data_IF_163979611458
#
_entry.id   IF_163979611458
#
_cell.length_a   1.000
_cell.length_b   1.000
_cell.length_c   1.000
_cell.angle_alpha   90.00
_cell.angle_beta   90.00
_cell.angle_gamma   90.00
#
_symmetry.space_group_name_H-M   'P 1'
#
loop_
_entity.id
_entity.type
_entity.pdbx_description
1 polymer ?
#
# COMPACT_ATOMS: atom_id res chain seq x y z
N UNK A 1 3.02 15.32 9.48
CA UNK A 1 3.90 13.90 8.89
C UNK A 1 3.07 12.96 9.17
N UNK A 2 2.42 12.42 10.13
CA UNK A 2 1.66 11.16 10.29
C UNK A 2 0.18 11.06 9.21
N UNK A 3 -0.51 11.86 9.36
CA UNK A 3 -1.69 11.89 8.35
C UNK A 3 -1.06 12.46 6.58
N UNK A 4 0.26 12.62 6.46
CA UNK A 4 0.77 12.98 5.02
C UNK A 4 0.81 11.45 4.76
N UNK A 5 1.55 10.29 5.62
CA UNK A 5 2.35 9.12 5.42
C UNK A 5 0.67 8.03 5.10
N UNK A 6 -0.32 8.56 5.80
CA UNK A 6 -2.00 7.49 5.58
C UNK A 6 -2.52 8.48 4.18
N UNK A 7 -2.00 9.51 4.16
CA UNK A 7 -2.62 9.65 3.08
C UNK A 7 -1.72 9.57 1.63
N UNK A 8 -0.72 9.14 1.54
CA UNK A 8 0.24 8.20 0.39
C UNK A 8 -0.52 7.06 0.31
N UNK A 9 -0.84 6.14 1.58
CA UNK A 9 -1.34 4.77 1.37
C UNK A 9 -2.47 4.59 0.38
N UNK A 10 -3.20 5.72 -0.36
CA UNK A 10 -4.07 5.92 -1.28
C UNK A 10 -3.55 6.09 -2.93
N UNK A 11 -2.15 6.04 -2.55
CA UNK A 11 -1.39 6.20 -3.39
C UNK A 11 -0.82 4.64 -3.85
N UNK A 12 -1.28 3.84 -4.91
CA UNK A 12 -0.86 2.14 -5.20
C UNK A 12 0.77 1.97 -5.33
N UNK A 13 1.62 3.38 -5.26
CA UNK A 13 2.93 3.02 -5.73
C UNK A 13 3.87 3.48 -4.68
N UNK A 14 4.56 2.83 -4.14
CA UNK A 14 5.87 3.12 -3.34
C UNK A 14 7.00 4.16 -4.12
N UNK A 15 6.62 5.86 -4.03
CA UNK A 15 6.90 7.08 -4.60
C UNK A 15 7.51 7.49 -3.28
N UNK A 16 6.84 7.62 -2.49
CA UNK A 16 6.89 8.46 -1.04
C UNK A 16 7.15 8.18 -0.09
N UNK A 17 7.10 6.52 -0.03
CA UNK A 17 7.03 5.72 1.30
C UNK A 17 8.79 5.49 1.86
N UNK A 18 9.23 4.83 0.63
CA UNK A 18 10.53 4.45 0.86
C UNK A 18 11.56 5.54 1.02
N UNK A 19 11.71 6.85 0.42
CA UNK A 19 12.34 8.39 1.12
C UNK A 19 11.52 8.41 2.32
N UNK A 20 10.61 8.61 3.00
CA UNK A 20 9.89 9.16 4.07
C UNK A 20 10.43 8.09 5.03
N UNK A 21 10.69 6.64 4.50
CA UNK A 21 11.03 5.73 5.85
C UNK A 21 12.24 5.64 5.95
N UNK A 22 12.93 5.89 5.02
CA UNK A 22 14.73 5.92 4.80
C UNK A 22 15.31 7.46 5.83
N UNK A 23 14.32 8.67 5.46
CA UNK A 23 14.92 9.71 6.40
C UNK A 23 14.58 9.66 7.84
N UNK A 24 13.12 8.76 8.57
CA UNK A 24 12.75 8.75 9.83
C UNK A 24 13.17 7.76 10.52
N UNK A 25 14.05 6.23 9.80
CA UNK A 25 14.67 5.49 10.45
C UNK A 25 15.15 5.54 11.71
N UNK A 26 16.22 7.00 11.46
CA UNK A 26 17.10 7.00 12.41
C UNK A 26 16.64 8.26 13.63
N UNK A 27 15.48 9.52 13.20
CA UNK A 27 14.94 9.92 14.11
C UNK A 27 13.57 9.82 14.48
N UNK A 28 12.92 9.05 14.30
CA UNK A 28 11.90 8.83 14.41
C UNK A 28 10.68 7.13 14.14
N UNK A 29 11.24 6.38 14.89
CA UNK A 29 10.96 4.66 14.73
C UNK A 29 9.59 4.41 14.93
N UNK A 30 8.60 5.41 15.38
CA UNK A 30 6.97 5.47 15.19
C UNK A 30 6.82 5.64 14.10
N UNK A 31 7.28 6.33 13.10
CA UNK A 31 7.19 6.89 11.62
C UNK A 31 7.52 5.75 10.65
N UNK A 32 8.74 5.89 11.08
CA UNK A 32 9.54 4.84 10.03
C UNK A 32 8.79 3.08 10.13
N UNK A 33 8.27 2.99 11.11
CA UNK A 33 7.16 1.81 11.18
C UNK A 33 6.16 1.23 10.33
N UNK A 34 5.10 2.78 10.75
CA UNK A 34 4.19 3.44 9.72
C UNK A 34 4.62 3.47 8.36
N UNK A 35 5.34 4.04 8.04
CA UNK A 35 6.01 4.19 6.37
C UNK A 35 6.59 2.35 5.91
N UNK A 36 7.09 1.88 6.63
CA UNK A 36 7.51 0.59 6.12
C UNK A 36 6.14 -0.38 6.20
N UNK A 37 4.97 0.03 6.51
CA UNK A 37 4.02 -0.68 6.89
C UNK A 37 2.96 -0.37 5.63
N UNK A 38 2.78 1.07 5.05
CA UNK A 38 2.52 1.33 4.00
C UNK A 38 3.54 1.25 2.87
N UNK A 39 4.76 1.35 2.39
CA UNK A 39 5.56 0.59 1.56
C UNK A 39 5.47 -0.97 1.57
N UNK A 40 5.38 -1.63 2.33
CA UNK A 40 4.95 -3.44 2.14
C UNK A 40 3.58 -3.56 1.43
N UNK A 41 2.89 -2.41 2.46
CA UNK A 41 1.22 -2.76 1.46
C UNK A 41 1.22 -2.31 -0.15
N UNK A 42 1.99 -0.73 -0.22
CA UNK A 42 2.20 -0.29 -2.06
C UNK A 42 2.69 -1.39 -2.72
N UNK A 43 3.85 -1.97 -2.14
CA UNK A 43 4.78 -2.81 -3.12
C UNK A 43 3.94 -3.96 -3.16
N UNK A 44 3.44 -4.42 -2.22
CA UNK A 44 2.16 -6.04 -2.64
C UNK A 44 1.33 -5.74 -3.46
N UNK A 45 0.87 -4.33 -3.83
CA UNK A 45 -0.11 -4.39 -4.38
C UNK A 45 0.71 -4.12 -6.34
N UNK A 46 1.92 -3.38 -6.05
CA UNK A 46 2.32 -3.76 -7.26
C UNK A 46 2.78 -4.70 -7.65
N UNK A 47 3.34 -5.77 -6.72
CA UNK A 47 3.85 -7.34 -7.22
C UNK A 47 2.54 -7.97 -7.81
N UNK A 48 0.79 -7.63 -6.95
CA UNK A 48 -0.11 -8.60 -7.34
C UNK A 48 -0.52 -8.16 -8.61
N UNK A 49 -0.84 -6.61 -9.16
CA UNK A 49 -0.96 -6.40 -10.50
C UNK A 49 0.15 -7.10 -11.49
N UNK A 50 1.74 -6.80 -11.22
CA UNK A 50 2.46 -6.84 -12.50
C UNK A 50 2.29 -8.43 -12.68
N UNK A 51 1.94 -9.39 -11.51
CA UNK A 51 1.57 -10.83 -11.58
C UNK A 51 0.07 -10.84 -12.54
N UNK A 52 -0.74 -10.13 -12.44
CA UNK A 52 -1.75 -9.98 -13.07
C UNK A 52 -1.82 -10.25 -14.63
N UNK A 53 -0.63 -8.72 -14.82
CA UNK A 53 -0.51 -8.80 -16.34
C UNK A 53 0.21 -9.95 -16.79
N UNK A 54 1.37 -10.44 -16.04
CA UNK A 54 1.90 -11.70 -16.68
C UNK A 54 0.95 -12.99 -16.81
N UNK A 55 -0.25 -13.12 -16.04
CA UNK A 55 -0.98 -14.05 -16.50
C UNK A 55 -2.21 -13.87 -17.37
N UNK A 56 -2.18 -12.59 -18.13
CA UNK A 56 -3.23 -12.17 -18.97
C UNK A 56 -3.40 -13.24 -20.10
N UNK A 57 -2.32 -13.93 -20.70
CA UNK A 57 -2.11 -14.89 -21.64
C UNK A 57 -2.89 -15.79 -21.57
N UNK A 58 -3.23 -16.38 -19.91
CA UNK A 58 -4.29 -17.71 -19.07
C UNK A 58 -5.53 -16.94 -19.05
N UNK A 59 -5.88 -16.06 -19.40
CA UNK A 59 -7.60 -15.35 -19.04
C UNK A 59 -7.33 -14.87 -17.36
N UNK A 60 -6.59 -15.61 -16.58
CA UNK A 60 -6.70 -15.79 -15.27
C UNK A 60 -6.44 -14.29 -14.53
N UNK A 61 -5.35 -13.71 -14.87
CA UNK A 61 -4.57 -12.09 -15.33
C UNK A 61 -6.08 -11.87 -15.15
N UNK A 62 -7.16 -11.38 -16.04
CA UNK A 62 -7.84 -10.69 -16.03
C UNK A 62 -8.96 -10.34 -14.64
N UNK A 63 -9.10 -11.95 -14.19
CA UNK A 63 -9.59 -11.68 -12.95
C UNK A 63 -8.94 -11.20 -11.70
N UNK A 64 -7.95 -11.63 -12.04
CA UNK A 64 -6.65 -10.83 -10.62
C UNK A 64 -6.74 -9.88 -10.77
N UNK A 65 -6.75 -8.79 -11.92
CA UNK A 65 -6.45 -7.11 -11.87
C UNK A 65 -8.30 -7.16 -11.34
N UNK A 66 -8.95 -7.56 -12.04
CA UNK A 66 -10.28 -6.71 -11.60
C UNK A 66 -10.45 -6.73 -10.45
N UNK A 67 -9.87 -8.09 -10.01
CA UNK A 67 -10.45 -8.52 -7.93
C UNK A 67 -9.75 -7.33 -7.21
N UNK A 68 -8.16 -6.91 -7.59
CA UNK A 68 -7.03 -5.76 -7.37
C UNK A 68 -7.76 -4.54 -7.51
N UNK A 69 -8.72 -4.21 -8.77
CA UNK A 69 -9.49 -2.99 -8.96
C UNK A 69 -10.44 -2.87 -7.56
N UNK A 70 -11.27 -4.11 -7.46
CA UNK A 70 -12.38 -3.64 -6.74
C UNK A 70 -12.19 -3.71 -5.09
N UNK A 71 -10.73 -4.64 -4.99
CA UNK A 71 -10.31 -4.48 -3.72
C UNK A 71 -9.82 -3.19 -3.23
N UNK A 72 -9.45 -2.75 -4.18
CA UNK A 72 -8.27 -1.41 -3.83
C UNK A 72 -9.54 -0.32 -3.71
N UNK A 73 -10.53 -0.01 -4.36
CA UNK A 73 -11.69 0.70 -4.01
C UNK A 73 -12.22 0.45 -2.98
N UNK A 74 -12.40 -1.10 -2.73
CA UNK A 74 -13.41 -0.78 -1.52
C UNK A 74 -12.05 -0.40 -0.13
N UNK A 75 -11.34 -0.76 -0.31
CA UNK A 75 -9.84 -0.02 0.56
C UNK A 75 -10.19 1.09 1.09
N UNK A 76 -10.11 2.22 -0.39
CA UNK A 76 -10.07 3.50 -0.18
C UNK A 76 -11.09 4.01 0.50
N UNK A 77 -12.47 3.42 0.16
CA UNK A 77 -14.04 3.64 1.03
C UNK A 77 -13.94 3.38 2.38
N UNK A 78 -13.46 2.63 2.69
CA UNK A 78 -13.58 2.02 4.03
C UNK A 78 -12.47 3.20 5.15
N UNK A 79 -10.92 3.36 4.16
CA UNK A 79 -10.43 3.83 4.80
C UNK A 79 -10.06 5.64 4.99
N UNK A 80 -10.97 5.96 3.82
CA UNK A 80 -10.47 7.45 3.93
C UNK A 80 -10.98 8.17 5.07
N UNK A 81 -11.97 7.31 5.58
CA UNK A 81 -12.46 8.30 7.50
C UNK A 81 -11.41 7.84 8.54
N UNK A 82 -10.40 6.95 8.00
CA UNK A 82 -9.09 6.86 8.98
C UNK A 82 -8.07 6.84 9.11
N UNK A 83 -8.12 7.28 8.02
CA UNK A 83 -6.59 8.27 7.45
C UNK A 83 -6.42 9.04 8.69
N UNK A 84 -7.15 9.94 8.69
CA UNK A 84 -6.78 11.02 9.42
C UNK A 84 -7.20 10.90 11.06
N UNK A 85 -7.33 9.37 11.35
CA UNK A 85 -7.50 9.17 13.09
C UNK A 85 -6.02 8.52 13.10
N UNK A 86 -5.33 7.54 11.89
CA UNK A 86 -3.97 7.30 12.02
C UNK A 86 -4.18 5.82 12.34
N UNK A 87 -5.52 5.06 12.27
CA UNK A 87 -5.70 3.39 12.35
C UNK A 87 -5.85 2.57 11.06
N UNK A 88 -4.95 2.69 10.39
CA UNK A 88 -5.31 2.28 9.20
C UNK A 88 -4.24 0.82 9.31
N UNK A 89 -5.55 -0.11 9.11
CA UNK A 89 -4.91 -1.56 8.58
C UNK A 89 -5.05 -2.09 7.53
N UNK A 90 -3.56 -2.70 6.94
CA UNK A 90 -3.02 -3.34 6.04
C UNK A 90 -3.20 -4.61 5.77
N UNK A 91 -4.23 -5.21 4.96
CA UNK A 91 -4.44 -6.24 4.80
C UNK A 91 -3.52 -6.75 3.83
N UNK A 92 -2.96 -7.96 3.81
CA UNK A 92 -2.85 -8.59 2.52
C UNK A 92 -1.44 -8.18 1.72
N UNK A 93 -0.64 -7.34 3.01
CA UNK A 93 0.63 -6.66 2.89
C UNK A 93 1.87 -8.20 2.94
N UNK A 94 2.57 -8.03 2.24
CA UNK A 94 3.62 -9.25 2.21
C UNK A 94 5.14 -8.13 2.98
N UNK A 95 5.74 -8.28 3.67
CA UNK A 95 6.46 -7.66 4.76
C UNK A 95 7.80 -7.76 3.93
N UNK A 96 8.51 -6.82 3.52
CA UNK A 96 9.84 -6.67 3.04
C UNK A 96 10.47 -6.06 3.89
N UNK A 97 10.26 -4.65 4.76
CA UNK A 97 10.57 -4.17 5.48
C UNK A 97 9.81 -4.20 7.00
#
# INVERSE_FOLDING_TARGET
MKTFLHITALIPIPVFTLPVWFITLNKSPQIAFIAAKIFNFQLSLVIYLFAGVLLIPIYIGFGLILFLIFYYIIFIIKNIKNVTKGNLVYPYSIKFL
#
